data_IF_212777368545
#
_entry.id   IF_212777368545
#
_cell.length_a   1.000
_cell.length_b   1.000
_cell.length_c   1.000
_cell.angle_alpha   90.00
_cell.angle_beta   90.00
_cell.angle_gamma   90.00
#
_symmetry.space_group_name_H-M   'P 1'
#
loop_
_entity.id
_entity.type
_entity.pdbx_description
1 polymer ?
#
# COMPACT_ATOMS: atom_id res chain seq x y z
N UNK A 1 16.62 -3.26 -29.52
CA UNK A 1 16.23 -4.53 -28.86
C UNK A 1 17.41 -4.69 -27.01
N UNK A 2 16.43 -4.53 -26.32
CA UNK A 2 16.87 -3.56 -25.07
C UNK A 2 16.79 -5.53 -23.86
N UNK A 3 17.66 -5.88 -23.98
CA UNK A 3 17.84 -6.93 -22.63
C UNK A 3 17.04 -5.83 -21.10
N UNK A 4 16.40 -6.80 -20.78
CA UNK A 4 15.81 -6.48 -19.81
C UNK A 4 16.36 -7.53 -18.88
N UNK A 5 17.23 -7.31 -17.92
CA UNK A 5 17.78 -7.68 -17.13
C UNK A 5 18.18 -7.79 -15.71
N UNK A 6 17.00 -6.82 -15.45
CA UNK A 6 16.63 -6.47 -13.98
C UNK A 6 15.80 -7.41 -12.85
N UNK A 7 15.79 -8.46 -12.94
CA UNK A 7 15.06 -9.30 -12.02
C UNK A 7 15.65 -10.16 -10.81
N UNK A 8 17.10 -10.78 -11.29
CA UNK A 8 17.78 -11.56 -10.78
C UNK A 8 18.95 -11.48 -9.27
N UNK A 9 17.45 -11.29 -8.54
CA UNK A 9 18.34 -11.43 -7.24
C UNK A 9 17.55 -11.87 -5.89
N UNK A 10 17.47 -13.79 -6.03
CA UNK A 10 17.73 -14.67 -4.64
C UNK A 10 17.04 -15.76 -4.88
N UNK A 11 18.35 -15.84 -5.98
CA UNK A 11 18.55 -17.50 -5.93
C UNK A 11 19.87 -18.01 -6.89
N UNK A 12 21.09 -17.04 -6.38
CA UNK A 12 22.80 -17.61 -6.21
C UNK A 12 23.08 -17.91 -4.55
N UNK A 13 23.05 -19.30 -4.28
CA UNK A 13 24.58 -19.70 -3.39
C UNK A 13 24.34 -20.47 -3.96
N UNK A 14 25.38 -21.59 -4.22
CA UNK A 14 25.78 -23.48 -4.18
C UNK A 14 26.17 -23.60 -2.69
N UNK A 15 26.03 -22.76 -1.78
CA UNK A 15 26.20 -23.28 -0.23
C UNK A 15 25.24 -23.68 1.04
N UNK A 16 24.78 -24.94 0.71
CA UNK A 16 24.90 -25.78 1.92
C UNK A 16 23.36 -24.96 2.82
N UNK A 17 21.89 -25.30 2.93
CA UNK A 17 21.16 -25.46 4.20
C UNK A 17 20.76 -23.89 4.53
N UNK A 18 20.77 -22.94 3.65
CA UNK A 18 20.16 -21.41 3.61
C UNK A 18 19.31 -20.81 3.18
N UNK A 19 19.06 -21.42 1.63
CA UNK A 19 18.26 -20.91 1.22
C UNK A 19 16.70 -21.76 0.23
N UNK A 20 15.81 -21.25 -0.16
CA UNK A 20 14.60 -21.66 -0.44
C UNK A 20 14.61 -22.42 -1.47
N UNK A 21 14.49 -24.09 -1.99
CA UNK A 21 14.84 -24.81 -2.95
C UNK A 21 14.17 -24.36 -4.40
N UNK A 22 15.09 -24.11 -5.57
CA UNK A 22 14.54 -23.57 -6.37
C UNK A 22 13.23 -23.94 -7.03
N UNK A 23 12.60 -25.74 -6.71
CA UNK A 23 12.32 -26.19 -7.63
C UNK A 23 11.14 -25.58 -6.48
N UNK A 24 10.77 -24.90 -6.02
CA UNK A 24 9.65 -24.69 -4.96
C UNK A 24 9.45 -23.28 -5.41
N UNK A 25 10.21 -22.83 -6.06
CA UNK A 25 10.54 -20.83 -6.86
C UNK A 25 9.37 -21.26 -7.81
N UNK A 26 8.36 -20.28 -8.59
CA UNK A 26 7.71 -19.79 -9.39
C UNK A 26 8.38 -19.29 -10.15
N UNK A 27 8.77 -20.05 -11.61
CA UNK A 27 10.11 -19.44 -12.48
C UNK A 27 9.82 -18.12 -12.80
N UNK A 28 8.45 -17.79 -12.93
CA UNK A 28 8.30 -16.35 -13.55
C UNK A 28 8.73 -15.04 -12.32
N UNK A 29 8.41 -15.29 -11.16
CA UNK A 29 8.57 -14.59 -10.03
C UNK A 29 9.68 -14.86 -9.11
N UNK A 30 10.39 -16.00 -9.08
CA UNK A 30 11.94 -16.66 -8.64
C UNK A 30 11.26 -17.05 -7.22
N UNK A 31 10.29 -16.81 -6.34
CA UNK A 31 9.29 -16.44 -5.22
C UNK A 31 8.98 -18.18 -5.07
N UNK A 32 8.93 -18.29 -3.27
CA UNK A 32 8.42 -19.20 -3.36
C UNK A 32 6.64 -19.84 -3.48
N UNK A 33 6.31 -20.85 -4.72
CA UNK A 33 5.22 -21.07 -4.77
C UNK A 33 3.64 -20.93 -3.51
N UNK A 34 3.01 -20.09 -3.86
CA UNK A 34 1.89 -20.48 -2.62
C UNK A 34 0.48 -21.03 -3.10
N UNK A 35 0.48 -20.89 -4.35
CA UNK A 35 -0.62 -21.94 -5.09
C UNK A 35 -0.21 -22.51 -6.02
N UNK A 36 1.26 -23.68 -6.02
CA UNK A 36 1.59 -24.10 -7.71
C UNK A 36 0.68 -24.91 -8.03
N UNK A 37 0.49 -24.56 -9.50
CA UNK A 37 -0.04 -25.03 -10.81
C UNK A 37 0.43 -24.96 -11.56
N UNK A 38 0.18 -26.23 -12.39
CA UNK A 38 1.03 -26.82 -13.85
C UNK A 38 0.33 -26.86 -15.06
N UNK A 39 0.83 -26.29 -15.94
CA UNK A 39 0.73 -25.91 -17.21
C UNK A 39 0.53 -27.16 -18.19
N UNK A 40 0.16 -26.72 -19.24
CA UNK A 40 0.29 -28.13 -20.43
C UNK A 40 1.58 -28.56 -20.91
N UNK A 41 2.47 -27.54 -20.88
CA UNK A 41 4.09 -27.71 -20.87
C UNK A 41 4.50 -28.16 -20.32
N UNK A 42 4.23 -29.04 -18.85
CA UNK A 42 4.60 -29.30 -17.60
C UNK A 42 5.39 -28.85 -16.43
N UNK A 43 5.45 -27.27 -16.70
CA UNK A 43 5.95 -26.35 -16.00
C UNK A 43 4.98 -26.08 -14.91
N UNK A 44 5.29 -25.93 -13.14
CA UNK A 44 4.78 -25.33 -12.46
C UNK A 44 5.23 -23.62 -11.94
N UNK A 45 3.66 -23.58 -11.77
CA UNK A 45 3.83 -21.77 -11.81
C UNK A 45 3.34 -21.65 -10.36
N UNK A 46 3.37 -20.57 -9.30
CA UNK A 46 2.06 -19.89 -8.83
C UNK A 46 0.79 -19.54 -9.71
N UNK A 47 -0.41 -19.95 -9.49
CA UNK A 47 -1.49 -19.60 -9.87
C UNK A 47 -1.67 -18.07 -10.20
N UNK A 48 -1.28 -16.81 -9.26
CA UNK A 48 -1.68 -15.69 -9.93
C UNK A 48 -0.41 -15.14 -10.69
N UNK A 49 0.55 -15.55 -10.70
CA UNK A 49 2.21 -15.15 -11.68
C UNK A 49 1.20 -15.75 -13.11
N UNK A 50 0.95 -16.74 -12.77
CA UNK A 50 1.21 -17.62 -14.61
C UNK A 50 -0.36 -16.90 -15.27
N UNK A 51 -1.57 -16.80 -14.16
CA UNK A 51 -2.78 -15.85 -14.68
C UNK A 51 -2.24 -14.73 -15.55
N UNK A 52 -1.57 -14.05 -14.55
CA UNK A 52 -0.91 -12.11 -15.27
C UNK A 52 0.13 -12.67 -15.92
N UNK A 53 0.59 -13.49 -16.22
CA UNK A 53 1.39 -13.65 -17.68
C UNK A 53 0.49 -14.07 -18.79
N UNK A 54 -0.64 -15.06 -18.86
CA UNK A 54 -2.16 -14.81 -19.73
C UNK A 54 -2.13 -13.79 -20.09
N UNK A 55 -2.72 -12.97 -18.82
CA UNK A 55 -3.78 -11.98 -19.12
C UNK A 55 -2.98 -10.79 -19.99
N UNK A 56 -1.33 -10.72 -19.94
CA UNK A 56 -0.80 -9.79 -20.51
C UNK A 56 -0.35 -10.28 -22.17
N UNK A 57 -1.06 -11.32 -22.31
CA UNK A 57 -0.95 -11.50 -23.99
C UNK A 57 -0.30 -12.93 -24.08
N UNK A 58 0.89 -13.12 -23.26
CA UNK A 58 1.96 -13.98 -23.22
C UNK A 58 1.26 -15.09 -23.86
N UNK A 59 1.20 -16.40 -24.38
CA UNK A 59 0.84 -17.59 -24.72
C UNK A 59 1.69 -18.85 -24.46
N UNK A 60 2.98 -18.22 -24.60
CA UNK A 60 3.47 -18.98 -24.31
C UNK A 60 5.10 -19.24 -23.15
N UNK A 61 5.51 -20.05 -22.59
CA UNK A 61 6.15 -20.66 -21.77
C UNK A 61 7.38 -19.80 -21.53
N UNK A 62 7.43 -19.24 -20.35
CA UNK A 62 9.11 -18.76 -20.56
C UNK A 62 10.09 -19.32 -20.58
N UNK A 63 10.45 -21.02 -20.15
CA UNK A 63 11.10 -21.66 -20.12
C UNK A 63 11.19 -22.49 -21.16
N UNK A 64 10.11 -23.15 -21.66
CA UNK A 64 10.04 -24.17 -23.23
C UNK A 64 9.97 -23.61 -24.49
N UNK A 65 9.36 -22.18 -24.06
CA UNK A 65 8.67 -21.92 -25.74
C UNK A 65 7.69 -22.30 -26.26
N UNK A 66 7.03 -23.19 -24.88
CA UNK A 66 5.72 -24.47 -25.77
C UNK A 66 4.87 -23.26 -25.85
N UNK A 67 3.65 -23.15 -26.12
CA UNK A 67 2.18 -22.79 -26.10
C UNK A 67 1.30 -23.04 -24.95
N UNK A 68 0.92 -22.74 -24.10
CA UNK A 68 0.75 -22.41 -22.61
C UNK A 68 -0.70 -22.61 -23.01
N UNK A 69 -2.19 -23.90 -22.81
CA UNK A 69 -3.17 -23.13 -22.78
C UNK A 69 -3.92 -22.20 -21.08
N UNK A 70 -5.12 -21.52 -21.19
CA UNK A 70 -5.71 -21.20 -20.20
C UNK A 70 -5.81 -22.45 -18.87
N UNK A 71 -5.97 -23.59 -19.44
CA UNK A 71 -5.91 -24.45 -18.18
C UNK A 71 -4.84 -24.58 -17.30
N UNK A 72 -4.93 -24.36 -16.25
CA UNK A 72 -4.24 -24.67 -15.05
C UNK A 72 -4.52 -25.61 -14.08
N UNK A 73 -3.86 -26.60 -13.33
CA UNK A 73 -4.09 -28.06 -13.13
C UNK A 73 -3.12 -27.66 -12.14
N UNK A 74 -3.79 -27.71 -10.70
CA UNK A 74 -3.17 -27.63 -9.36
C UNK A 74 -2.54 -29.27 -8.77
N UNK A 75 -0.68 -28.86 -8.63
CA UNK A 75 -0.04 -29.19 -8.28
C UNK A 75 0.09 -29.69 -7.20
N UNK A 76 -0.88 -30.69 -6.57
CA UNK A 76 -1.46 -30.94 -5.25
C UNK A 76 -0.01 -31.52 -4.12
N UNK A 77 1.13 -32.36 -5.13
CA UNK A 77 1.57 -33.40 -4.70
C UNK A 77 2.85 -32.17 -3.95
N UNK A 78 3.43 -30.76 -5.03
CA UNK A 78 4.23 -29.97 -4.91
C UNK A 78 3.87 -28.80 -3.59
N UNK A 79 2.42 -28.89 -3.62
CA UNK A 79 1.94 -28.28 -2.46
C UNK A 79 1.99 -28.59 -1.20
N UNK A 80 2.07 -29.85 -1.04
CA UNK A 80 2.04 -30.22 0.33
C UNK A 80 3.75 -30.75 0.12
N UNK A 81 4.10 -30.85 -0.47
CA UNK A 81 5.98 -30.86 -0.20
C UNK A 81 6.66 -29.44 0.12
N UNK A 82 5.84 -28.78 -0.27
CA UNK A 82 6.53 -26.74 -0.16
C UNK A 82 6.01 -26.55 1.79
N UNK A 83 4.14 -27.34 1.93
CA UNK A 83 4.07 -27.46 3.09
C UNK A 83 4.67 -27.95 4.34
N UNK A 84 5.36 -28.95 3.76
CA UNK A 84 5.99 -29.50 4.48
C UNK A 84 7.76 -28.75 4.97
N UNK A 85 7.86 -28.67 3.91
CA UNK A 85 9.69 -28.10 3.77
C UNK A 85 9.31 -26.51 4.71
N UNK A 86 8.07 -25.40 4.24
CA UNK A 86 7.99 -24.57 5.17
C UNK A 86 7.73 -24.68 7.03
N UNK A 87 7.33 -26.03 7.53
CA UNK A 87 7.58 -26.96 8.91
C UNK A 87 8.71 -26.14 9.56
N UNK A 88 9.41 -27.40 8.40
CA UNK A 88 10.98 -27.30 8.89
C UNK A 88 11.93 -26.40 8.99
N UNK A 89 11.73 -25.40 8.13
CA UNK A 89 12.40 -24.09 8.11
C UNK A 89 11.68 -22.95 8.29
N UNK A 90 11.51 -22.83 9.57
CA UNK A 90 10.72 -21.86 9.60
C UNK A 90 11.32 -20.35 9.44
N UNK A 91 12.55 -20.20 9.74
CA UNK A 91 13.37 -19.41 9.73
C UNK A 91 13.68 -18.69 8.70
N UNK A 92 13.96 -19.36 7.94
CA UNK A 92 14.10 -18.93 6.17
C UNK A 92 12.91 -18.52 5.41
N UNK A 93 11.93 -18.24 6.16
CA UNK A 93 10.75 -18.09 5.56
C UNK A 93 10.54 -16.56 6.22
N UNK A 94 10.46 -16.55 7.47
CA UNK A 94 10.73 -14.97 8.45
C UNK A 94 11.71 -14.43 7.53
N UNK A 95 12.92 -14.99 7.21
CA UNK A 95 14.17 -14.16 6.80
C UNK A 95 13.70 -13.67 5.27
N UNK A 96 12.99 -14.66 4.65
CA UNK A 96 12.99 -13.80 3.50
C UNK A 96 11.61 -13.54 3.17
N UNK A 97 10.38 -13.46 3.84
CA UNK A 97 9.70 -12.46 4.33
C UNK A 97 9.92 -10.86 4.96
N UNK A 98 11.31 -10.70 5.56
CA UNK A 98 11.86 -9.67 6.32
C UNK A 98 12.88 -8.75 4.98
N UNK A 99 13.45 -9.60 4.34
CA UNK A 99 13.93 -9.83 2.81
C UNK A 99 13.29 -8.55 2.33
N UNK A 100 12.08 -9.16 2.19
CA UNK A 100 11.21 -8.98 0.71
C UNK A 100 10.56 -7.53 1.52
N UNK A 101 10.06 -7.67 2.69
CA UNK A 101 9.83 -6.18 3.55
C UNK A 101 10.62 -4.90 2.89
N UNK A 102 11.50 -5.43 3.93
CA UNK A 102 12.85 -4.20 3.54
C UNK A 102 13.27 -3.99 2.30
N UNK A 103 13.28 -4.50 1.39
CA UNK A 103 13.11 -4.17 -0.07
C UNK A 103 12.07 -3.74 -0.52
N UNK A 104 10.83 -3.76 -0.37
CA UNK A 104 9.56 -2.64 -0.43
C UNK A 104 9.41 -1.81 -0.14
N UNK A 105 10.15 -1.64 1.18
CA UNK A 105 9.29 -0.35 1.54
C UNK A 105 10.85 0.51 1.21
N UNK A 106 12.32 -0.07 1.17
CA UNK A 106 13.46 0.86 0.15
C UNK A 106 12.70 1.36 -0.91
N UNK A 107 11.90 0.29 -2.32
CA UNK A 107 11.26 0.72 -3.20
C UNK A 107 10.54 1.71 -3.36
N UNK A 108 9.55 1.83 -2.56
CA UNK A 108 8.35 2.36 -2.10
C UNK A 108 8.81 3.82 -2.04
N UNK A 109 9.74 3.63 -0.73
CA UNK A 109 10.56 5.49 -0.54
C UNK A 109 10.47 5.91 -1.79
N UNK A 110 11.80 5.40 -2.34
CA UNK A 110 12.66 6.05 -3.64
C UNK A 110 11.59 5.82 -5.12
N UNK A 111 11.34 5.21 -5.39
CA UNK A 111 10.89 4.72 -6.60
C UNK A 111 10.04 5.97 -6.71
N UNK A 112 9.77 6.37 -8.33
CA UNK A 112 8.81 7.78 -8.98
C UNK A 112 7.17 6.84 -8.84
N UNK A 113 6.22 7.48 -8.17
CA UNK A 113 5.02 6.91 -7.60
C UNK A 113 4.57 6.75 -9.61
N UNK A 114 5.13 7.47 -9.73
CA UNK A 114 3.87 7.41 -11.78
C UNK A 114 4.39 5.95 -12.04
N UNK A 115 5.35 5.25 -11.89
CA UNK A 115 5.83 4.48 -12.31
C UNK A 115 4.35 3.32 -12.22
N UNK A 116 4.27 2.40 -13.57
CA UNK A 116 3.49 1.06 -13.44
C UNK A 116 3.77 0.22 -11.97
N UNK A 117 5.34 0.20 -11.90
CA UNK A 117 5.73 -1.00 -11.03
C UNK A 117 5.73 -0.35 -9.41
N UNK A 118 5.00 0.51 -9.16
CA UNK A 118 5.00 1.29 -8.23
C UNK A 118 3.60 0.74 -7.52
N UNK A 119 2.89 1.05 -8.11
CA UNK A 119 0.98 -0.06 -7.44
C UNK A 119 1.72 -1.01 -7.38
N UNK A 120 2.12 -1.80 -8.26
CA UNK A 120 2.75 -3.45 -8.00
C UNK A 120 3.60 -3.19 -6.33
N UNK A 121 4.55 -3.29 -6.56
CA UNK A 121 5.44 -2.66 -5.40
C UNK A 121 4.27 -2.51 -3.98
N UNK A 122 3.44 -1.34 -3.81
CA UNK A 122 2.27 -1.35 -2.69
C UNK A 122 1.13 -2.05 -2.61
N UNK A 123 0.77 -2.59 -3.56
CA UNK A 123 -0.11 -3.73 -3.47
C UNK A 123 0.79 -5.40 -2.80
N UNK A 124 2.05 -5.34 -2.82
CA UNK A 124 2.94 -6.37 -2.95
C UNK A 124 2.84 -6.05 -1.35
N UNK A 125 3.43 -4.63 -0.96
CA UNK A 125 3.36 -4.50 0.88
C UNK A 125 2.05 -4.73 1.23
N UNK A 126 0.85 -4.62 0.88
CA UNK A 126 -0.48 -4.61 1.26
C UNK A 126 -0.69 -6.26 1.59
N UNK A 127 -0.42 -7.17 0.57
CA UNK A 127 -0.48 -8.17 0.49
C UNK A 127 0.41 -9.23 1.56
N UNK A 128 1.99 -8.69 1.87
CA UNK A 128 2.50 -9.14 2.42
C UNK A 128 2.00 -8.73 4.00
N UNK A 129 1.93 -7.47 4.51
CA UNK A 129 1.57 -7.09 5.59
C UNK A 129 -0.18 -7.54 6.20
N UNK A 130 -1.02 -7.99 5.27
CA UNK A 130 -2.48 -8.24 5.50
C UNK A 130 -2.66 -10.16 5.12
N UNK A 131 -1.96 -10.51 4.58
CA UNK A 131 -2.20 -12.48 4.43
C UNK A 131 -1.22 -12.64 5.14
N UNK A 132 -0.16 -12.63 4.83
CA UNK A 132 0.60 -13.19 6.04
C UNK A 132 0.51 -12.40 7.71
N UNK A 133 -0.01 -11.78 7.69
CA UNK A 133 -0.66 -11.78 9.28
C UNK A 133 0.99 -11.28 9.75
N UNK A 134 1.79 -9.99 9.46
CA UNK A 134 2.89 -9.55 9.79
C UNK A 134 2.33 -8.93 11.54
N UNK A 135 3.20 -9.34 12.49
CA UNK A 135 3.35 -8.37 14.02
C UNK A 135 3.70 -7.18 13.82
N UNK A 136 2.23 -6.42 14.27
CA UNK A 136 2.80 -4.22 14.28
C UNK A 136 3.76 -4.27 14.96
N UNK A 137 4.38 -4.94 15.94
CA UNK A 137 5.69 -4.76 16.76
C UNK A 137 6.85 -4.41 16.02
N UNK A 138 6.87 -5.75 14.91
CA UNK A 138 8.02 -6.36 13.99
C UNK A 138 7.79 -5.27 12.59
N UNK A 139 6.49 -4.76 12.11
CA UNK A 139 6.43 -3.86 11.22
C UNK A 139 6.92 -2.94 11.85
N UNK A 140 6.61 -2.00 12.80
CA UNK A 140 6.80 -0.64 13.24
C UNK A 140 8.63 -0.10 13.58
N UNK A 141 9.39 -1.35 13.59
CA UNK A 141 10.94 -1.38 13.64
C UNK A 141 11.42 -0.71 11.80
N UNK A 142 10.84 -0.96 10.99
CA UNK A 142 10.87 -0.63 9.65
C UNK A 142 10.19 0.97 9.41
N UNK A 143 9.41 1.89 10.35
CA UNK A 143 9.21 3.07 10.25
C UNK A 143 8.06 2.86 8.72
N UNK A 144 7.21 2.24 8.52
CA UNK A 144 6.32 2.09 7.13
C UNK A 144 5.66 3.25 7.08
N UNK A 145 4.92 3.48 8.66
CA UNK A 145 4.25 4.88 8.56
C UNK A 145 4.48 6.35 8.07
N UNK A 146 5.65 6.37 8.18
CA UNK A 146 6.80 7.21 8.13
C UNK A 146 6.97 7.10 6.27
N UNK A 147 7.49 6.25 5.69
CA UNK A 147 7.76 5.99 4.46
C UNK A 147 6.29 6.29 3.49
N UNK A 148 5.18 5.70 4.11
CA UNK A 148 3.82 6.03 3.38
C UNK A 148 3.15 7.37 3.36
N UNK A 149 3.86 8.41 4.77
CA UNK A 149 3.17 9.43 5.01
C UNK A 149 4.20 10.75 3.75
N UNK A 150 5.52 10.48 3.89
CA UNK A 150 6.37 10.87 2.98
C UNK A 150 5.87 10.94 1.41
N UNK A 151 5.30 9.11 1.23
CA UNK A 151 5.18 9.23 0.05
C UNK A 151 4.21 10.25 -0.59
N UNK A 152 2.91 9.85 0.08
CA UNK A 152 1.71 10.93 0.31
C UNK A 152 2.02 12.51 -0.10
N UNK A 153 2.98 12.43 0.96
CA UNK A 153 3.54 14.51 0.74
C UNK A 153 4.19 14.58 -0.69
N UNK A 154 4.82 13.75 -0.84
CA UNK A 154 5.48 13.45 -2.29
C UNK A 154 4.10 13.41 -4.18
N UNK A 155 3.24 13.14 -3.79
CA UNK A 155 2.10 12.89 -4.29
C UNK A 155 1.52 14.04 -4.68
N UNK A 156 1.47 14.86 -6.60
CA UNK A 156 1.13 15.36 -6.44
C UNK A 156 -0.85 15.36 -7.63
N UNK A 157 -1.87 16.07 -7.36
CA UNK A 157 -3.09 15.48 -8.00
C UNK A 157 -2.97 16.29 -9.51
N UNK A 158 -1.90 17.37 -9.66
CA UNK A 158 -1.82 17.31 -11.34
C UNK A 158 -1.81 16.69 -12.01
N UNK A 159 -1.87 14.78 -12.04
CA UNK A 159 -1.32 14.10 -12.60
C UNK A 159 -2.90 13.41 -12.77
N UNK A 160 -3.79 13.25 -13.36
CA UNK A 160 -5.22 12.56 -13.28
C UNK A 160 -4.93 11.32 -14.26
N UNK A 161 -4.38 10.44 -13.54
CA UNK A 161 -4.15 9.20 -14.41
C UNK A 161 -4.36 7.61 -13.51
N UNK A 162 -5.52 6.76 -13.84
CA UNK A 162 -6.03 6.01 -13.10
C UNK A 162 -5.38 5.45 -12.30
N UNK A 163 -4.23 5.06 -12.81
CA UNK A 163 -3.31 4.20 -12.23
C UNK A 163 -2.59 4.88 -10.60
N UNK A 164 -2.42 6.29 -10.93
CA UNK A 164 -2.13 6.96 -9.68
C UNK A 164 -3.09 7.04 -8.12
N UNK A 165 -4.32 7.37 -8.58
CA UNK A 165 -5.27 7.48 -7.90
C UNK A 165 -5.58 6.23 -7.20
N UNK A 166 -5.21 5.14 -8.02
CA UNK A 166 -5.08 3.21 -7.50
C UNK A 166 -4.26 3.44 -6.39
N UNK A 167 -2.74 3.75 -6.52
CA UNK A 167 -1.83 3.97 -5.72
C UNK A 167 -1.90 4.74 -4.30
N UNK A 168 -2.60 5.57 -4.46
CA UNK A 168 -2.98 6.57 -2.95
C UNK A 168 -3.99 6.25 -2.43
N UNK A 169 -4.96 5.10 -3.33
CA UNK A 169 -5.81 4.20 -2.20
C UNK A 169 -5.12 3.37 -1.79
N UNK A 170 -3.99 2.65 -1.80
CA UNK A 170 -3.02 1.64 -1.47
C UNK A 170 -2.64 1.79 -0.28
N UNK A 171 -1.96 3.23 -0.48
CA UNK A 171 -0.83 3.71 0.80
C UNK A 171 -2.06 4.08 1.89
N UNK A 172 -3.37 4.71 1.24
CA UNK A 172 -4.20 4.75 2.79
C UNK A 172 -4.65 3.54 3.53
N UNK A 173 -5.04 2.91 2.58
CA UNK A 173 -5.26 1.37 3.09
C UNK A 173 -4.09 1.09 4.11
N UNK A 174 -2.70 0.51 4.02
CA UNK A 174 -1.95 0.53 4.42
C UNK A 174 -1.62 1.21 6.16
N UNK A 175 -2.19 2.40 5.94
CA UNK A 175 -2.43 3.01 7.48
C UNK A 175 -3.34 1.77 8.38
N UNK A 176 -4.05 0.84 8.16
CA UNK A 176 -4.95 0.20 8.96
C UNK A 176 -3.77 -1.27 9.77
N UNK A 177 -2.36 -0.84 9.02
CA UNK A 177 -1.76 -1.91 9.72
C UNK A 177 -0.29 -1.67 10.52
N UNK A 178 -0.38 -0.31 10.38
CA UNK A 178 0.59 0.35 11.32
C UNK A 178 0.55 1.26 11.88
N UNK A 179 1.19 1.55 13.02
CA UNK A 179 1.33 2.92 14.13
C UNK A 179 1.02 3.78 13.66
N UNK A 180 1.09 4.80 13.92
CA UNK A 180 0.87 6.19 13.68
C UNK A 180 1.69 7.19 14.69
N UNK A 181 2.84 7.41 14.66
CA UNK A 181 3.02 8.42 16.16
C UNK A 181 3.31 9.50 15.70
N UNK A 182 3.59 10.72 16.48
CA UNK A 182 3.15 12.36 16.25
C UNK A 182 4.33 12.48 14.96
N UNK A 183 5.05 12.32 14.48
CA UNK A 183 6.56 12.26 13.03
C UNK A 183 5.61 11.95 12.37
N UNK A 184 4.58 11.16 11.84
CA UNK A 184 3.59 10.43 10.70
C UNK A 184 2.80 11.70 10.81
N UNK A 185 2.23 11.60 11.83
CA UNK A 185 1.11 12.71 11.46
C UNK A 185 1.33 13.80 11.45
N UNK A 186 2.63 14.79 11.48
CA UNK A 186 3.33 15.45 11.03
C UNK A 186 3.31 15.73 9.48
N UNK A 187 3.53 14.71 8.86
CA UNK A 187 4.34 14.56 7.53
C UNK A 187 2.44 13.86 6.97
N UNK A 188 1.44 13.44 7.65
CA UNK A 188 0.21 13.61 7.04
C UNK A 188 -0.45 14.93 7.10
N UNK A 189 0.36 15.97 7.58
CA UNK A 189 -0.16 17.11 7.88
C UNK A 189 0.11 18.18 6.24
N UNK A 190 0.78 17.45 5.62
CA UNK A 190 1.29 18.35 4.28
C UNK A 190 0.08 19.06 3.37
N UNK A 191 0.00 19.53 2.59
CA UNK A 191 -0.99 20.22 1.36
C UNK A 191 -1.04 19.31 0.67
N UNK A 192 -0.20 18.85 0.10
CA UNK A 192 -0.44 16.91 -0.67
C UNK A 192 -0.77 16.04 -0.18
N UNK A 193 -0.60 15.69 1.35
CA UNK A 193 -1.00 14.12 1.98
C UNK A 193 -2.30 14.73 1.93
N UNK A 194 -2.64 16.09 2.73
CA UNK A 194 -4.17 16.10 2.99
C UNK A 194 -4.77 16.17 1.72
N UNK A 195 -4.54 16.13 0.38
CA UNK A 195 -5.15 16.91 -0.87
C UNK A 195 -5.33 15.26 -1.72
N UNK A 196 -4.32 14.27 -1.09
CA UNK A 196 -4.69 12.86 -1.80
C UNK A 196 -5.55 12.28 -0.80
N UNK A 197 -5.40 12.60 0.46
CA UNK A 197 -6.77 11.68 1.17
C UNK A 197 -8.10 12.55 0.72
N UNK A 198 -8.08 13.80 0.57
CA UNK A 198 -9.73 14.44 0.20
C UNK A 198 -9.87 14.12 -1.05
N UNK A 199 -8.72 13.02 -1.99
CA UNK A 199 -9.47 13.07 -3.24
C UNK A 199 -9.58 11.56 -3.37
N UNK A 200 -9.43 10.82 -2.42
CA UNK A 200 -9.77 9.57 -2.31
C UNK A 200 -10.96 9.17 -1.08
N UNK A 201 -11.49 10.29 0.09
CA UNK A 201 -12.70 10.71 0.44
C UNK A 201 -13.35 10.63 -0.38
N UNK A 202 -13.53 11.26 -1.58
CA UNK A 202 -14.51 11.74 -2.46
C UNK A 202 -14.78 11.12 -3.78
N UNK A 203 -13.89 10.50 -4.10
CA UNK A 203 -13.66 10.01 -5.98
C UNK A 203 -12.96 8.79 -5.84
N UNK A 204 -13.09 8.14 -4.66
CA UNK A 204 -13.26 6.75 -4.72
C UNK A 204 -13.94 5.96 -4.01
N UNK A 205 -14.07 4.36 -4.98
CA UNK A 205 -15.18 3.21 -4.11
C UNK A 205 -15.26 3.61 -2.36
N UNK A 206 -16.51 3.06 -2.28
CA UNK A 206 -16.84 3.93 -0.70
C UNK A 206 -16.36 3.00 0.52
N UNK A 207 -15.75 1.33 -0.23
CA UNK A 207 -14.93 0.77 0.99
C UNK A 207 -13.25 1.93 1.15
N UNK A 208 -13.02 2.62 -0.04
CA UNK A 208 -11.09 2.93 0.03
C UNK A 208 -11.75 4.44 0.77
N UNK A 209 -12.86 5.38 0.57
CA UNK A 209 -13.17 6.22 1.66
C UNK A 209 -13.91 5.91 2.93
N UNK A 210 -14.36 5.04 3.41
CA UNK A 210 -14.10 4.25 4.56
C UNK A 210 -12.97 4.09 5.53
N UNK A 211 -11.92 3.46 4.50
CA UNK A 211 -10.55 3.57 5.08
C UNK A 211 -9.77 4.62 4.88
N UNK A 212 -9.86 5.74 4.25
CA UNK A 212 -9.90 6.93 4.68
C UNK A 212 -10.13 8.16 5.38
N UNK A 213 -11.31 7.98 5.23
CA UNK A 213 -12.06 8.05 6.59
C UNK A 213 -11.70 7.33 8.50
N UNK A 214 -11.40 6.25 8.04
CA UNK A 214 -10.80 6.00 9.52
C UNK A 214 -8.89 6.61 9.66
N UNK A 215 -8.36 6.68 8.84
CA UNK A 215 -7.37 7.40 8.46
C UNK A 215 -7.61 8.79 9.08
N UNK A 216 -8.22 9.48 9.10
CA UNK A 216 -8.61 10.55 9.07
C UNK A 216 -8.67 10.62 10.95
N UNK A 217 -9.69 9.93 11.04
CA UNK A 217 -10.39 9.83 12.61
C UNK A 217 -8.44 9.44 13.45
N UNK A 218 -7.88 8.81 13.15
CA UNK A 218 -6.20 7.82 13.86
C UNK A 218 -5.73 8.93 13.88
N UNK A 219 -5.74 10.55 12.55
CA UNK A 219 -4.68 11.55 12.46
C UNK A 219 -4.90 12.41 13.47
N UNK A 220 -6.18 12.77 13.36
CA UNK A 220 -7.17 13.93 13.99
C UNK A 220 -7.11 14.27 15.23
N UNK A 221 -5.79 13.61 16.09
CA UNK A 221 -5.85 13.27 17.67
C UNK A 221 -5.22 14.81 18.53
N UNK A 222 -4.52 15.40 17.63
CA UNK A 222 -3.88 16.46 18.55
C UNK A 222 -3.49 17.74 18.36
N UNK A 223 -3.61 19.00 19.08
CA UNK A 223 -4.08 19.81 19.39
C UNK A 223 -3.02 21.01 18.35
N UNK A 224 -2.21 20.83 17.64
CA UNK A 224 -1.41 21.54 16.96
C UNK A 224 -0.97 21.31 15.40
N UNK A 225 -1.93 20.95 14.98
CA UNK A 225 -1.65 19.94 13.56
C UNK A 225 -2.62 20.66 11.79
N UNK A 226 -2.66 22.06 12.14
CA UNK A 226 -3.49 22.48 10.94
C UNK A 226 -3.11 24.16 10.56
N UNK A 227 -2.66 24.83 11.12
CA UNK A 227 -1.94 26.21 11.68
C UNK A 227 -2.11 27.24 10.02
N UNK A 228 -1.15 26.13 8.91
CA UNK A 228 -1.27 27.30 7.32
C UNK A 228 -2.01 25.89 6.32
N UNK A 229 -3.19 25.46 6.53
CA UNK A 229 -3.64 24.43 5.53
C UNK A 229 -5.65 24.18 5.70
N UNK A 230 -6.28 25.98 5.74
CA UNK A 230 -7.62 25.66 6.23
C UNK A 230 -8.01 25.43 5.17
N UNK A 231 -7.68 25.67 3.51
CA UNK A 231 -8.47 25.40 2.49
C UNK A 231 -8.48 23.48 2.41
N UNK A 232 -7.08 22.83 2.71
CA UNK A 232 -6.99 21.69 2.22
C UNK A 232 -8.19 21.02 3.44
N UNK A 233 -8.06 21.34 4.59
CA UNK A 233 -8.66 20.74 6.13
C UNK A 233 -10.24 20.96 5.87
N UNK A 234 -11.04 22.19 5.17
CA UNK A 234 -12.54 22.58 4.52
C UNK A 234 -12.83 21.44 3.44
N UNK A 235 -11.87 20.81 2.56
CA UNK A 235 -12.13 19.66 0.99
C UNK A 235 -12.00 18.49 2.08
N UNK A 236 -11.28 18.33 3.10
CA UNK A 236 -11.17 16.91 4.16
C UNK A 236 -12.44 16.72 4.82
N UNK A 237 -13.07 18.18 5.82
CA UNK A 237 -14.07 18.17 5.93
C UNK A 237 -15.43 17.52 5.53
N UNK A 238 -15.45 18.40 4.12
CA UNK A 238 -16.10 18.08 3.24
C UNK A 238 -16.37 16.36 2.66
N UNK A 239 -15.30 15.91 2.49
CA UNK A 239 -15.50 14.61 2.13
C UNK A 239 -15.99 13.27 3.15
N UNK A 240 -15.76 13.75 4.40
CA UNK A 240 -16.02 13.17 6.04
C UNK A 240 -17.29 13.23 5.79
N UNK A 241 -18.24 14.32 5.61
CA UNK A 241 -19.55 14.62 5.70
C UNK A 241 -20.27 13.49 4.65
N UNK A 242 -19.71 13.43 3.35
CA UNK A 242 -20.30 12.71 2.21
C UNK A 242 -20.22 11.36 2.55
N UNK A 243 -18.88 11.10 3.23
CA UNK A 243 -18.86 9.56 3.22
C UNK A 243 -19.39 9.27 4.71
N UNK A 244 -19.47 9.95 5.63
CA UNK A 244 -20.09 9.78 6.88
C UNK A 244 -21.96 9.67 7.02
N UNK A 245 -22.64 10.11 5.78
CA UNK A 245 -24.28 10.17 5.08
C UNK A 245 -24.04 8.84 4.51
N UNK A 246 -23.09 8.11 4.49
CA UNK A 246 -23.52 6.49 3.56
C UNK A 246 -23.81 5.63 4.58
N UNK A 247 -24.78 4.99 4.10
CA UNK A 247 -25.73 3.81 5.00
C UNK A 247 -24.44 2.61 5.09
N UNK A 248 -23.51 2.13 4.56
CA UNK A 248 -22.46 1.73 4.61
C UNK A 248 -21.69 1.88 6.13
N UNK A 249 -21.35 2.58 5.98
CA UNK A 249 -20.38 3.40 7.44
C UNK A 249 -21.10 2.68 8.83
N UNK A 250 -20.68 2.09 9.44
CA UNK A 250 -21.05 1.21 10.71
C UNK A 250 -21.65 2.75 11.66
N UNK A 251 -21.91 2.80 12.78
CA UNK A 251 -22.53 3.41 13.67
C UNK A 251 -21.18 4.60 14.71
N UNK A 252 -20.02 3.71 15.19
CA UNK A 252 -18.79 3.95 15.71
C UNK A 252 -18.16 4.59 14.78
N UNK A 253 -17.97 4.20 13.75
CA UNK A 253 -17.04 5.28 12.31
C UNK A 253 -17.97 6.47 12.59
N UNK A 254 -18.85 6.38 12.09
CA UNK A 254 -19.64 7.86 11.92
C UNK A 254 -19.64 8.92 13.34
N UNK A 255 -20.07 8.06 14.55
CA UNK A 255 -19.64 8.87 15.75
C UNK A 255 -18.41 9.53 15.92
N UNK A 256 -17.24 8.33 15.08
CA UNK A 256 -15.55 9.17 15.60
C UNK A 256 -15.61 9.92 14.55
N UNK A 257 -16.07 10.17 13.61
CA UNK A 257 -16.13 10.82 12.39
C UNK A 257 -16.58 12.29 12.89
N UNK A 258 -18.10 12.31 13.45
CA UNK A 258 -18.51 13.56 13.64
C UNK A 258 -17.61 14.12 14.76
N UNK A 259 -17.20 13.06 15.69
CA UNK A 259 -16.39 14.28 16.83
C UNK A 259 -15.05 14.92 15.99
N UNK A 260 -14.28 14.15 14.70
CA UNK A 260 -13.36 14.31 14.52
C UNK A 260 -13.63 16.09 13.46
N UNK A 261 -14.95 15.98 12.72
CA UNK A 261 -15.05 17.16 11.94
C UNK A 261 -15.38 17.97 13.22
N UNK A 262 -16.16 18.19 14.14
CA UNK A 262 -16.51 19.25 15.30
C UNK A 262 -14.72 19.45 15.61
N UNK A 263 -13.79 19.10 15.81
CA UNK A 263 -12.82 19.03 16.50
C UNK A 263 -11.79 19.99 14.88
N UNK A 264 -12.19 19.40 13.76
CA UNK A 264 -11.47 20.29 12.35
C UNK A 264 -12.13 21.40 12.37
N UNK A 265 -13.72 21.72 12.63
CA UNK A 265 -14.19 22.95 12.49
C UNK A 265 -13.57 24.13 13.68
N UNK A 266 -13.52 23.50 14.75
CA UNK A 266 -13.22 24.69 15.74
C UNK A 266 -11.91 25.31 15.60
N UNK A 267 -11.35 24.93 14.72
CA UNK A 267 -9.97 24.94 14.73
C UNK A 267 -9.83 25.71 13.50
N UNK A 268 -10.52 25.22 12.34
CA UNK A 268 -10.52 26.35 10.92
C UNK A 268 -11.37 28.07 11.75
N UNK A 269 -12.54 27.71 12.63
CA UNK A 269 -12.54 28.97 12.94
C UNK A 269 -11.75 29.69 13.88
N UNK A 270 -10.57 29.10 14.23
CA UNK A 270 -9.52 30.13 15.67
C UNK A 270 -8.73 30.58 14.76
N UNK A 271 -8.35 29.81 13.49
CA UNK A 271 -7.51 29.98 12.86
C UNK A 271 -7.69 30.92 11.89
N UNK A 272 -9.23 31.44 11.49
CA UNK A 272 -9.79 32.51 10.93
C UNK A 272 -9.80 33.99 11.48
N UNK A 273 -9.83 33.73 12.78
CA UNK A 273 -9.28 34.38 13.76
C UNK A 273 -8.36 35.26 13.91
N UNK A 274 -7.17 34.59 14.46
CA UNK A 274 -5.70 34.94 14.53
C UNK A 274 -5.64 35.12 13.10
N UNK A 275 -5.96 34.78 11.45
CA UNK A 275 -5.18 35.66 10.53
C UNK A 275 -5.92 37.04 10.42
N UNK A 276 -7.13 37.12 11.23
CA UNK A 276 -8.13 38.52 10.79
C UNK A 276 -6.96 39.35 12.11
N UNK A 277 -6.52 38.94 12.84
CA UNK A 277 -5.85 39.89 14.16
C UNK A 277 -4.63 39.88 13.21
N UNK A 278 -3.74 38.84 12.98
CA UNK A 278 -2.34 39.45 12.32
C UNK A 278 -2.59 40.31 10.88
N UNK A 279 -4.05 40.24 10.41
CA UNK A 279 -3.95 40.93 9.39
C UNK A 279 -5.03 42.31 9.15
N UNK A 280 -5.11 42.82 10.53
CA UNK A 280 -5.20 44.44 10.76
C UNK A 280 -4.43 45.06 11.63
N UNK A 281 -3.27 45.40 10.63
CA UNK A 281 -2.45 46.83 10.64
C UNK A 281 -1.56 47.33 9.43
N UNK A 282 -2.37 46.72 8.03
CA UNK A 282 -1.90 47.66 7.21
C UNK A 282 -3.27 48.14 6.46
N UNK A 283 -3.20 49.76 6.42
CA UNK A 283 -4.22 50.37 5.42
C UNK A 283 -5.16 50.95 6.12
N UNK A 284 -5.19 51.81 7.90
CA UNK A 284 -6.23 52.98 7.68
C UNK A 284 -4.92 53.68 7.49
N UNK A 285 -4.76 54.63 6.71
CA UNK A 285 -4.75 55.82 6.16
C UNK A 285 -4.27 55.99 4.59
#
# INVERSE_FOLDING_TARGET
MGNNEKGRRLCNDKRMGSSIPKFFCCPLSGKLMMDPVITDSGITYDRTNIQQWLSNGNIHCSLTGTEISHKLLPHTKLAADICEWKKLYPQLIRDASQNELQWLLHKIKFQDYRCDTFLNNITRLRNLVRIEGWPPQELQKFRPADILADKLSSMSVNHIEGAFNEAAEEIICLFKYVEIDITTVQKMMTPNALTMVSFVLRNSRVKRRIEAMQLINRVAVGEFMFVDQIVYVERVIKGLLEIAGCPLVDCNDKASTMVTVRKLCRRGDQLKLRLKERGCHKDVQ
#
